data_IF_538291041561
#
_entry.id   IF_538291041561
#
_cell.length_a   1.000
_cell.length_b   1.000
_cell.length_c   1.000
_cell.angle_alpha   90.00
_cell.angle_beta   90.00
_cell.angle_gamma   90.00
#
_symmetry.space_group_name_H-M   'P 1'
#
loop_
_entity.id
_entity.type
_entity.pdbx_description
1 polymer ?
#
# COMPACT_ATOMS: atom_id res chain seq x y z
N UNK A 1 35.92 45.51 31.85
CA UNK A 1 35.31 45.38 30.10
C UNK A 1 34.71 44.14 30.02
N UNK A 2 34.39 42.69 31.10
CA UNK A 2 33.57 41.84 30.63
C UNK A 2 32.75 41.12 31.61
N UNK A 3 32.42 42.94 32.70
CA UNK A 3 31.06 42.77 33.26
C UNK A 3 29.76 43.61 32.57
N UNK A 4 30.07 44.23 31.64
CA UNK A 4 28.91 44.99 30.53
C UNK A 4 28.51 43.63 29.95
N UNK A 5 28.96 42.80 29.75
CA UNK A 5 28.43 42.15 28.82
C UNK A 5 27.31 41.00 29.28
N UNK A 6 27.62 41.04 30.84
CA UNK A 6 26.60 39.66 31.37
C UNK A 6 24.96 40.85 31.58
N UNK A 7 25.14 42.16 32.07
CA UNK A 7 24.20 42.63 32.23
C UNK A 7 22.97 42.85 30.90
N UNK A 8 23.44 42.64 29.83
CA UNK A 8 22.63 42.68 28.50
C UNK A 8 21.86 41.36 28.59
N UNK A 9 21.90 40.04 28.93
CA UNK A 9 21.63 38.85 28.65
C UNK A 9 20.77 38.78 30.03
N UNK A 10 20.99 39.60 31.37
CA UNK A 10 20.01 39.21 32.29
C UNK A 10 19.01 40.39 32.62
N UNK A 11 19.22 41.69 31.56
CA UNK A 11 18.00 42.59 31.44
C UNK A 11 16.88 42.05 30.79
N UNK A 12 16.72 40.91 30.34
CA UNK A 12 15.21 40.43 29.44
C UNK A 12 14.59 39.67 30.59
N UNK A 13 15.31 38.71 31.10
CA UNK A 13 14.67 38.13 32.43
C UNK A 13 14.30 39.00 33.39
N UNK A 14 15.11 40.04 33.86
CA UNK A 14 14.50 40.77 34.83
C UNK A 14 13.72 41.84 34.61
N UNK A 15 12.91 41.63 33.47
CA UNK A 15 11.51 41.89 33.38
C UNK A 15 10.37 41.69 34.23
N UNK A 16 9.92 41.05 34.06
CA UNK A 16 9.55 40.45 35.22
C UNK A 16 9.40 40.91 36.86
N UNK A 17 10.61 41.23 37.29
CA UNK A 17 10.70 41.75 38.64
C UNK A 17 10.56 43.17 38.61
N UNK A 18 9.90 44.66 37.88
CA UNK A 18 9.93 45.63 37.74
C UNK A 18 9.35 45.96 39.34
N UNK A 19 9.08 45.40 40.32
CA UNK A 19 8.97 46.12 42.03
C UNK A 19 10.45 46.65 42.41
N UNK A 20 11.65 46.53 41.80
CA UNK A 20 12.50 46.80 42.69
C UNK A 20 13.00 48.36 41.52
N UNK A 21 12.94 48.73 41.40
CA UNK A 21 12.84 50.51 40.98
C UNK A 21 13.57 50.85 42.30
N UNK A 22 14.22 51.06 42.29
CA UNK A 22 14.82 51.78 44.01
C UNK A 22 14.82 53.40 43.88
N UNK A 23 13.69 53.71 43.85
CA UNK A 23 13.28 54.95 44.05
C UNK A 23 13.97 55.98 45.58
N UNK A 24 14.24 57.05 45.09
CA UNK A 24 14.28 57.40 46.79
C UNK A 24 13.00 58.01 47.83
N UNK A 25 12.22 58.08 46.68
CA UNK A 25 11.14 57.83 47.71
C UNK A 25 10.62 56.68 48.79
N UNK A 26 10.91 55.93 48.23
CA UNK A 26 10.49 54.66 48.64
C UNK A 26 11.27 54.21 49.77
N UNK A 27 12.78 54.73 50.02
CA UNK A 27 13.26 54.96 51.37
C UNK A 27 13.01 55.88 52.23
N UNK A 28 12.83 57.66 51.76
CA UNK A 28 12.78 58.44 52.48
C UNK A 28 13.93 59.02 52.55
N UNK A 29 14.73 59.13 51.11
CA UNK A 29 16.11 59.42 50.85
C UNK A 29 16.00 60.24 50.10
N UNK A 30 17.53 61.05 49.69
CA UNK A 30 17.19 61.80 48.48
C UNK A 30 17.83 60.94 47.25
N UNK A 31 17.39 61.41 46.10
CA UNK A 31 18.11 61.04 45.09
C UNK A 31 19.69 60.47 44.29
N UNK A 32 19.81 61.85 44.95
CA UNK A 32 21.46 62.13 44.98
C UNK A 32 22.38 61.15 46.61
N UNK A 33 21.27 60.85 47.04
CA UNK A 33 21.94 59.61 48.69
C UNK A 33 21.62 58.12 48.08
N UNK A 34 20.56 58.51 47.21
CA UNK A 34 20.85 57.06 46.20
C UNK A 34 21.66 56.58 45.50
N UNK A 35 22.31 57.57 44.46
CA UNK A 35 22.75 57.57 43.53
C UNK A 35 24.74 56.80 44.02
N UNK A 36 24.78 57.75 45.35
CA UNK A 36 25.99 57.92 45.90
C UNK A 36 26.22 56.20 46.55
N UNK A 37 24.91 55.61 46.51
CA UNK A 37 24.83 54.41 47.57
C UNK A 37 25.13 53.21 46.41
N UNK A 38 24.52 53.27 45.06
CA UNK A 38 24.43 52.35 44.06
C UNK A 38 25.98 52.53 43.56
N UNK A 39 26.17 54.13 43.23
CA UNK A 39 27.77 53.66 42.72
C UNK A 39 28.86 53.27 44.10
N UNK A 40 28.60 53.54 44.81
CA UNK A 40 29.23 52.72 46.09
C UNK A 40 29.71 51.44 46.10
N UNK A 41 28.27 50.86 45.86
CA UNK A 41 28.22 49.62 46.01
C UNK A 41 28.57 48.81 44.41
N UNK A 42 28.22 49.48 43.37
CA UNK A 42 28.71 48.86 42.13
C UNK A 42 30.16 48.95 42.08
N UNK A 43 31.07 49.25 42.35
CA UNK A 43 32.72 49.55 42.61
C UNK A 43 33.23 48.39 43.76
N UNK A 44 31.93 47.68 44.48
CA UNK A 44 32.87 46.89 45.66
C UNK A 44 32.94 45.29 45.21
N UNK A 45 34.30 44.74 45.59
CA UNK A 45 34.30 43.31 45.26
C UNK A 45 33.38 42.65 45.68
N UNK A 46 32.74 40.97 45.59
CA UNK A 46 32.25 39.82 45.87
C UNK A 46 32.39 40.00 47.29
N UNK A 47 33.66 39.87 47.44
CA UNK A 47 34.17 39.77 49.59
C UNK A 47 33.69 40.83 50.29
N UNK A 48 33.95 42.15 49.40
CA UNK A 48 33.45 43.54 50.28
C UNK A 48 31.83 43.37 50.42
N UNK A 49 31.10 43.13 49.10
CA UNK A 49 29.25 43.09 48.99
C UNK A 49 29.06 42.53 50.36
N UNK A 50 29.80 40.97 50.35
CA UNK A 50 28.86 40.16 51.26
C UNK A 50 29.41 40.52 52.38
N UNK A 51 30.65 41.37 52.78
CA UNK A 51 31.01 42.03 54.66
C UNK A 51 30.09 42.80 54.36
N UNK A 52 30.35 44.09 53.84
CA UNK A 52 29.29 45.33 54.31
C UNK A 52 28.15 44.74 54.25
N UNK A 53 27.32 43.79 53.75
CA UNK A 53 26.06 43.25 53.64
C UNK A 53 25.74 42.82 55.01
N UNK A 54 26.90 41.83 55.20
CA UNK A 54 26.43 41.79 56.62
C UNK A 54 26.54 42.38 58.38
N UNK A 55 27.41 43.40 57.55
CA UNK A 55 27.75 44.57 58.65
C UNK A 55 26.54 45.53 58.51
N UNK A 56 25.42 45.53 57.88
CA UNK A 56 25.16 46.32 57.60
C UNK A 56 23.56 45.88 58.23
N UNK A 57 22.94 44.41 57.90
CA UNK A 57 22.01 43.66 58.66
C UNK A 57 22.05 44.05 60.36
N UNK A 58 23.61 43.68 60.90
CA UNK A 58 23.75 43.88 62.34
C UNK A 58 23.56 45.54 62.72
N UNK A 59 23.45 46.38 61.78
CA UNK A 59 23.05 48.00 62.33
C UNK A 59 21.81 47.98 61.97
N UNK A 60 20.92 47.19 61.10
CA UNK A 60 19.58 47.31 60.46
C UNK A 60 18.65 47.04 62.06
N UNK A 61 19.39 46.02 62.47
CA UNK A 61 18.89 45.29 63.63
C UNK A 61 19.21 45.95 64.74
N UNK A 62 20.03 46.81 64.76
CA UNK A 62 20.12 47.24 66.20
C UNK A 62 19.64 49.17 65.96
N UNK A 63 19.02 49.25 64.99
CA UNK A 63 18.75 50.46 64.89
C UNK A 63 17.57 50.43 64.66
N UNK A 64 16.72 49.34 64.33
CA UNK A 64 15.28 48.71 64.56
C UNK A 64 15.04 48.38 66.30
N UNK A 65 15.82 48.55 67.23
CA UNK A 65 15.46 47.81 68.17
C UNK A 65 15.80 49.43 69.47
N UNK A 66 16.60 50.06 68.72
CA UNK A 66 16.90 51.13 68.92
C UNK A 66 15.14 52.01 68.77
N UNK A 67 14.79 52.06 67.47
CA UNK A 67 13.58 52.71 67.16
C UNK A 67 12.20 52.95 68.51
N UNK A 68 12.45 51.22 68.90
CA UNK A 68 11.42 51.05 69.17
C UNK A 68 11.94 50.84 70.71
N UNK A 69 12.33 51.85 71.31
CA UNK A 69 12.56 52.39 73.11
C UNK A 69 12.53 53.44 72.93
N UNK A 70 12.28 53.87 74.30
CA UNK A 70 11.63 55.29 74.47
C UNK A 70 13.44 56.40 74.43
N UNK A 71 13.20 57.03 73.12
CA UNK A 71 14.25 58.00 72.19
C UNK A 71 13.60 59.62 72.51
N UNK A 72 14.49 60.21 72.55
CA UNK A 72 13.60 61.73 72.15
C UNK A 72 13.16 61.52 70.66
N UNK A 73 11.91 62.89 70.05
CA UNK A 73 11.74 62.34 69.00
C UNK A 73 13.45 62.97 68.11
N UNK A 74 14.18 63.48 68.27
CA UNK A 74 15.05 64.08 67.71
C UNK A 74 15.92 62.57 67.09
N UNK A 75 15.86 61.67 68.15
CA UNK A 75 16.94 60.48 68.18
C UNK A 75 15.87 59.95 67.44
N UNK A 76 14.92 59.81 67.48
CA UNK A 76 13.83 58.66 66.74
C UNK A 76 13.95 59.19 65.08
N UNK A 77 14.30 60.56 64.67
CA UNK A 77 14.36 60.81 63.40
C UNK A 77 15.74 60.94 63.00
N UNK A 78 16.52 60.68 63.57
CA UNK A 78 17.91 60.23 63.01
C UNK A 78 18.30 58.69 62.83
N UNK A 79 17.74 58.14 64.09
CA UNK A 79 17.68 56.76 63.85
C UNK A 79 16.45 56.09 62.67
N UNK A 80 15.85 56.68 62.09
CA UNK A 80 14.78 56.42 61.10
C UNK A 80 15.35 56.44 59.99
N UNK A 81 15.51 58.22 59.82
CA UNK A 81 17.13 58.12 58.78
C UNK A 81 17.99 57.40 58.02
N UNK A 82 18.64 57.19 59.47
CA UNK A 82 19.94 56.25 58.95
C UNK A 82 19.36 54.47 59.35
N UNK A 83 18.00 54.26 59.12
CA UNK A 83 17.60 52.97 59.10
C UNK A 83 16.91 52.98 57.14
N UNK A 84 16.47 53.99 56.87
CA UNK A 84 16.31 54.32 55.61
C UNK A 84 17.29 53.91 54.74
N UNK A 85 18.40 54.59 54.72
CA UNK A 85 19.50 54.38 54.33
C UNK A 85 20.15 53.03 54.18
N UNK A 86 19.92 52.46 55.64
CA UNK A 86 20.48 50.99 55.80
C UNK A 86 19.56 50.33 54.58
N UNK A 87 18.46 50.49 55.19
CA UNK A 87 18.04 49.55 53.84
C UNK A 87 17.80 49.76 52.12
N UNK A 88 18.46 51.18 51.72
CA UNK A 88 18.63 51.16 50.47
C UNK A 88 20.10 50.89 50.28
N UNK A 89 21.29 50.70 51.45
CA UNK A 89 21.91 50.04 51.10
C UNK A 89 22.17 48.27 50.74
N UNK A 90 21.21 48.00 51.68
CA UNK A 90 20.64 46.04 51.46
C UNK A 90 20.30 46.15 49.92
N UNK A 91 19.31 46.61 50.14
CA UNK A 91 18.97 46.63 48.13
C UNK A 91 19.80 46.71 47.49
N UNK A 92 20.76 47.89 47.34
CA UNK A 92 21.63 47.96 46.10
C UNK A 92 22.44 46.70 46.35
N UNK A 93 23.10 46.32 47.54
CA UNK A 93 23.63 45.39 47.28
C UNK A 93 23.53 44.23 46.65
N UNK A 94 22.33 43.77 47.42
CA UNK A 94 21.58 42.95 47.36
C UNK A 94 21.24 42.52 45.22
N UNK A 95 20.91 44.00 44.60
CA UNK A 95 20.79 43.87 43.18
C UNK A 95 21.76 43.60 43.05
N UNK A 96 23.31 43.75 43.40
CA UNK A 96 24.47 43.45 42.80
C UNK A 96 24.64 42.09 42.70
N UNK A 97 24.72 41.36 44.13
CA UNK A 97 25.12 39.86 44.12
C UNK A 97 23.96 39.58 43.28
N UNK A 98 22.92 39.21 43.20
CA UNK A 98 21.80 38.85 42.71
C UNK A 98 22.06 38.64 40.88
N UNK A 99 23.30 39.89 40.56
CA UNK A 99 23.60 40.06 38.92
C UNK A 99 24.95 39.38 38.55
N UNK A 100 25.51 38.83 40.11
CA UNK A 100 27.08 38.65 40.53
C UNK A 100 27.12 36.63 40.20
N UNK A 101 26.00 36.34 41.27
CA UNK A 101 26.09 34.99 41.54
C UNK A 101 24.64 34.23 41.36
N UNK A 102 23.62 35.11 40.92
CA UNK A 102 22.31 34.43 40.86
C UNK A 102 21.70 34.56 42.38
N UNK A 103 20.36 34.02 42.25
CA UNK A 103 19.06 34.27 43.11
C UNK A 103 19.76 33.34 44.52
N UNK A 104 19.96 31.89 43.74
CA UNK A 104 20.32 30.73 44.55
C UNK A 104 21.40 31.22 45.57
N UNK A 105 22.38 31.64 45.06
CA UNK A 105 23.41 31.75 45.83
C UNK A 105 23.67 32.68 46.78
N UNK A 106 22.96 34.09 46.55
CA UNK A 106 22.83 34.97 47.70
C UNK A 106 21.44 34.15 49.04
N UNK A 107 21.15 34.03 48.78
CA UNK A 107 20.03 33.39 49.55
C UNK A 107 21.07 32.54 50.62
N UNK A 108 21.74 31.49 49.95
CA UNK A 108 22.58 30.72 51.19
C UNK A 108 23.85 31.70 51.65
N UNK A 109 24.48 33.12 51.63
CA UNK A 109 24.69 34.14 52.29
C UNK A 109 23.57 34.56 53.56
N UNK A 110 22.97 34.31 53.57
CA UNK A 110 21.69 35.10 54.63
C UNK A 110 20.44 34.16 54.89
N UNK A 111 21.50 34.14 56.33
CA UNK A 111 20.15 33.50 57.48
C UNK A 111 19.92 34.58 58.15
N UNK A 112 18.88 35.89 57.69
CA UNK A 112 18.37 36.43 58.37
C UNK A 112 16.98 36.51 59.06
N UNK A 113 16.83 35.34 59.38
CA UNK A 113 15.32 35.13 60.13
C UNK A 113 13.91 35.38 59.04
N UNK A 114 14.22 35.64 57.90
CA UNK A 114 13.21 35.88 57.18
C UNK A 114 12.88 34.65 56.48
N UNK A 115 11.62 34.58 56.73
CA UNK A 115 11.08 32.83 56.27
C UNK A 115 10.02 33.11 55.42
N UNK A 116 10.61 32.58 53.97
CA UNK A 116 9.56 32.94 52.59
C UNK A 116 8.34 31.91 52.82
N UNK A 117 7.54 32.09 52.25
CA UNK A 117 6.08 31.35 52.25
C UNK A 117 5.74 30.99 51.03
N UNK A 118 6.05 31.77 49.93
CA UNK A 118 6.11 31.54 48.54
C UNK A 118 6.42 30.20 47.57
N UNK A 119 5.73 29.59 47.21
CA UNK A 119 6.23 28.26 46.47
C UNK A 119 6.96 29.00 44.97
N UNK A 120 7.81 27.92 44.25
CA UNK A 120 8.28 28.36 43.26
C UNK A 120 7.12 28.21 42.10
N UNK A 121 7.58 29.26 41.07
CA UNK A 121 6.66 29.30 39.94
C UNK A 121 7.41 28.23 38.76
N UNK A 122 6.42 27.17 38.23
CA UNK A 122 6.80 26.02 37.62
C UNK A 122 6.46 26.51 36.34
N UNK A 123 7.54 26.34 35.17
CA UNK A 123 7.40 26.90 33.75
C UNK A 123 7.32 25.65 33.32
N UNK A 124 6.31 24.59 32.28
CA UNK A 124 6.21 23.24 31.28
C UNK A 124 7.32 23.58 30.24
N UNK A 125 8.05 23.13 30.05
CA UNK A 125 8.77 24.00 28.45
C UNK A 125 7.71 22.86 27.06
N UNK A 126 7.98 23.61 26.08
CA UNK A 126 7.11 22.56 24.95
C UNK A 126 5.58 22.91 25.01
N UNK A 127 5.64 21.73 24.50
CA UNK A 127 3.76 21.45 24.15
C UNK A 127 3.54 20.85 25.50
N UNK A 128 1.85 21.27 25.69
CA UNK A 128 1.13 21.32 26.89
C UNK A 128 -0.35 21.04 26.60
N UNK A 129 -1.19 20.55 25.75
CA UNK A 129 -0.87 18.65 25.31
C UNK A 129 0.07 18.88 24.89
N UNK A 130 1.35 17.99 24.90
CA UNK A 130 2.07 17.06 24.04
C UNK A 130 1.57 15.85 23.13
N UNK A 131 1.43 15.52 21.72
CA UNK A 131 1.19 14.31 21.40
C UNK A 131 2.66 13.51 20.73
N UNK A 132 2.16 12.29 20.78
CA UNK A 132 3.08 11.44 20.50
C UNK A 132 2.14 9.76 19.68
N UNK A 133 2.93 9.78 18.55
CA UNK A 133 2.32 8.34 17.89
C UNK A 133 3.03 7.45 18.36
N UNK A 134 2.13 6.13 18.66
CA UNK A 134 1.63 5.08 18.83
C UNK A 134 3.20 4.12 18.02
N UNK A 135 3.78 3.83 19.24
CA UNK A 135 4.96 2.77 18.94
C UNK A 135 6.59 4.15 18.42
N UNK A 136 6.28 5.13 18.89
CA UNK A 136 7.58 5.94 18.89
C UNK A 136 8.14 6.61 19.87
N UNK A 137 9.14 6.78 20.20
CA UNK A 137 9.72 7.43 21.32
C UNK A 137 9.40 8.66 21.26
N UNK A 138 9.08 9.16 22.91
CA UNK A 138 8.88 10.65 23.89
C UNK A 138 10.01 10.86 24.07
N UNK A 139 10.10 12.22 24.28
CA UNK A 139 11.29 12.61 25.09
C UNK A 139 10.93 14.02 25.77
N UNK A 140 10.61 14.26 27.37
CA UNK A 140 9.68 14.97 27.69
C UNK A 140 11.10 16.17 27.93
N UNK A 141 10.13 17.46 27.20
CA UNK A 141 10.95 18.49 27.40
C UNK A 141 11.39 19.34 28.78
N UNK A 142 10.22 18.66 29.45
CA UNK A 142 10.99 18.76 31.10
C UNK A 142 10.23 20.08 31.48
N UNK A 143 10.56 20.73 32.32
CA UNK A 143 10.04 22.11 32.98
C UNK A 143 11.22 22.87 33.31
N UNK A 144 11.18 23.99 33.74
CA UNK A 144 12.12 24.92 34.46
C UNK A 144 11.04 25.61 35.65
N UNK A 145 12.06 25.74 36.92
CA UNK A 145 10.95 26.39 38.05
C UNK A 145 12.13 27.91 38.64
N UNK A 146 11.37 28.73 38.66
CA UNK A 146 11.83 29.72 39.18
C UNK A 146 11.23 30.71 40.42
N UNK A 147 11.70 30.70 41.75
CA UNK A 147 11.49 31.42 42.87
C UNK A 147 11.57 32.76 42.97
N UNK A 148 11.14 33.22 43.75
CA UNK A 148 10.92 35.23 43.80
C UNK A 148 12.15 35.60 44.69
N UNK A 149 12.09 34.42 45.78
CA UNK A 149 13.11 34.64 46.85
C UNK A 149 14.20 34.02 47.05
N UNK A 150 14.39 32.44 46.47
CA UNK A 150 15.30 31.72 45.92
C UNK A 150 16.33 31.26 44.44
N UNK A 151 15.65 32.09 43.54
CA UNK A 151 15.59 32.01 42.46
C UNK A 151 15.42 30.31 41.64
N UNK A 152 16.35 30.02 40.84
CA UNK A 152 16.19 28.96 40.17
C UNK A 152 16.19 28.02 40.70
N UNK A 153 15.06 26.88 40.97
CA UNK A 153 14.93 25.75 41.68
C UNK A 153 14.91 24.72 40.55
N UNK A 154 15.10 23.64 41.23
CA UNK A 154 15.53 22.11 40.72
C UNK A 154 14.17 21.64 40.90
N UNK A 155 13.95 21.25 39.61
CA UNK A 155 12.39 20.31 39.15
C UNK A 155 13.13 18.77 39.02
N UNK A 156 12.07 18.37 39.71
CA UNK A 156 11.55 16.72 39.71
C UNK A 156 10.41 16.71 38.81
N UNK A 157 10.60 15.08 38.14
CA UNK A 157 9.38 15.05 37.22
C UNK A 157 9.23 13.46 37.91
N UNK A 158 8.05 13.44 38.02
CA UNK A 158 7.24 11.70 38.15
C UNK A 158 6.29 11.19 37.06
N UNK A 159 6.01 10.10 37.18
CA UNK A 159 5.21 9.88 36.02
C UNK A 159 6.00 9.10 34.96
N UNK A 160 5.19 8.46 34.01
CA UNK A 160 5.58 7.76 32.69
C UNK A 160 4.29 7.63 32.06
N UNK A 161 5.14 7.90 30.37
CA UNK A 161 4.42 7.45 29.22
C UNK A 161 5.15 6.24 28.48
N UNK A 162 4.20 5.20 28.45
CA UNK A 162 4.10 4.37 27.73
C UNK A 162 3.29 4.70 26.18
N UNK A 163 4.46 4.54 25.47
CA UNK A 163 4.17 4.99 23.90
C UNK A 163 3.73 3.63 22.99
N UNK A 164 3.32 2.44 24.06
CA UNK A 164 3.07 1.16 23.56
C UNK A 164 1.63 0.75 23.44
N UNK A 165 0.67 2.00 24.08
CA UNK A 165 -0.75 2.12 24.10
C UNK A 165 -1.29 3.48 24.39
N UNK A 166 -1.95 3.52 23.27
CA UNK A 166 -3.07 4.69 23.20
C UNK A 166 -3.51 5.17 24.03
N UNK A 167 -3.66 6.70 24.60
CA UNK A 167 -4.21 6.70 25.95
C UNK A 167 -3.61 8.51 26.22
N UNK A 168 -3.92 8.65 27.26
CA UNK A 168 -3.52 10.00 27.87
C UNK A 168 -2.88 9.85 29.10
N UNK A 169 -1.28 10.15 28.91
CA UNK A 169 -0.57 10.07 29.93
C UNK A 169 -0.43 11.35 30.73
N UNK A 170 0.22 11.61 31.97
CA UNK A 170 0.30 12.87 32.91
C UNK A 170 1.46 13.00 33.42
N UNK A 171 2.15 13.58 33.12
CA UNK A 171 3.84 13.98 34.02
C UNK A 171 3.59 15.01 34.88
N UNK A 172 3.95 14.76 36.18
CA UNK A 172 4.08 15.54 37.44
C UNK A 172 5.67 15.90 37.62
N UNK A 173 5.53 17.63 37.66
CA UNK A 173 6.36 18.22 37.79
C UNK A 173 6.40 18.98 39.59
N UNK A 174 7.76 18.74 40.28
CA UNK A 174 7.58 18.84 41.50
C UNK A 174 8.94 20.13 41.98
N UNK A 175 8.39 21.39 42.41
CA UNK A 175 9.62 21.86 42.39
C UNK A 175 9.34 22.64 43.87
N UNK A 176 10.76 22.75 44.94
CA UNK A 176 10.45 22.26 46.55
C UNK A 176 11.88 23.74 46.27
N UNK A 177 11.57 25.16 46.79
CA UNK A 177 12.38 26.20 47.28
C UNK A 177 12.81 25.18 48.68
N UNK A 178 13.97 26.46 49.31
CA UNK A 178 15.31 26.07 50.57
C UNK A 178 13.83 26.37 51.89
N UNK A 179 12.66 27.01 51.53
CA UNK A 179 12.19 27.15 52.80
C UNK A 179 11.21 26.09 53.25
N UNK A 180 11.18 24.87 51.92
CA UNK A 180 10.64 24.03 51.69
C UNK A 180 8.92 24.30 51.64
N UNK A 181 8.66 25.37 50.94
CA UNK A 181 7.45 25.63 49.67
C UNK A 181 7.41 24.72 48.59
N UNK A 182 6.41 24.11 48.45
CA UNK A 182 6.25 23.10 46.85
C UNK A 182 5.19 23.44 45.85
N UNK A 183 5.46 23.66 44.74
CA UNK A 183 4.58 24.02 43.81
C UNK A 183 4.47 22.34 42.78
N UNK A 184 3.80 22.51 42.15
CA UNK A 184 3.65 21.16 40.96
C UNK A 184 2.48 21.85 39.64
N UNK A 185 2.76 20.96 38.47
CA UNK A 185 2.50 21.40 37.67
C UNK A 185 2.95 20.34 36.73
N UNK A 186 1.40 19.94 35.29
CA UNK A 186 1.58 18.94 34.47
C UNK A 186 1.69 19.19 33.50
N UNK A 187 1.76 17.83 32.40
CA UNK A 187 2.33 17.78 31.10
C UNK A 187 1.02 16.86 30.80
N UNK A 188 -0.01 16.74 30.30
CA UNK A 188 -0.46 15.93 29.15
C UNK A 188 0.01 15.18 28.01
N UNK A 189 0.62 14.26 27.81
CA UNK A 189 0.32 13.43 26.83
C UNK A 189 -0.25 12.99 26.02
N UNK A 190 -0.76 12.70 24.83
CA UNK A 190 -1.33 12.35 24.00
C UNK A 190 -0.72 11.26 23.33
N UNK A 191 -1.24 9.75 23.67
CA UNK A 191 0.02 9.14 22.49
C UNK A 191 -1.60 8.21 21.92
N UNK A 192 -1.55 8.50 20.42
CA UNK A 192 -2.23 8.58 19.38
C UNK A 192 -1.77 7.48 18.54
N UNK A 193 -2.71 6.70 17.38
CA UNK A 193 -2.51 5.97 16.40
C UNK A 193 -2.89 6.58 15.15
N UNK A 194 -2.38 7.50 14.39
CA UNK A 194 -2.25 7.84 13.04
C UNK A 194 -2.29 7.22 11.96
N UNK A 195 -1.75 6.34 11.98
CA UNK A 195 -0.82 5.28 11.32
C UNK A 195 -1.55 3.99 10.47
N UNK A 196 -1.80 4.12 9.78
CA UNK A 196 -2.55 2.99 9.14
C UNK A 196 -2.15 1.73 8.61
N UNK A 197 -2.88 0.90 8.95
CA UNK A 197 -2.23 -0.70 8.49
C UNK A 197 -1.46 -1.30 6.76
N UNK A 198 -0.41 -1.74 7.07
CA UNK A 198 0.34 -2.33 6.01
C UNK A 198 -0.17 -3.06 5.47
N UNK A 199 -1.09 -3.29 4.51
CA UNK A 199 -1.53 -4.76 3.95
C UNK A 199 -0.64 -5.04 2.79
N UNK A 200 -0.02 -6.25 2.36
CA UNK A 200 0.94 -6.82 2.15
C UNK A 200 0.04 -7.96 1.05
N UNK A 201 -0.07 -7.57 -0.21
CA UNK A 201 -0.40 -8.92 -1.35
C UNK A 201 0.39 -10.04 -0.93
N UNK A 202 -0.37 -11.67 -0.77
CA UNK A 202 0.50 -12.70 -0.65
C UNK A 202 0.40 -13.59 -2.42
N UNK A 203 1.36 -13.91 -2.57
CA UNK A 203 1.26 -14.11 -4.24
C UNK A 203 1.62 -13.30 -5.33
N UNK A 204 1.80 -13.91 -6.33
CA UNK A 204 1.78 -13.46 -7.28
C UNK A 204 0.83 -11.88 -7.76
N UNK A 205 1.03 -10.58 -8.10
CA UNK A 205 0.69 -9.57 -8.49
C UNK A 205 0.99 -8.81 -9.38
N UNK A 206 0.50 -8.97 -10.59
CA UNK A 206 -0.89 -9.87 -11.36
C UNK A 206 -0.61 -10.76 -11.14
N UNK A 207 -1.39 -11.71 -10.96
CA UNK A 207 -1.72 -12.71 -11.19
C UNK A 207 -2.46 -13.20 -12.51
N UNK A 208 -2.72 -14.60 -12.86
CA UNK A 208 -3.16 -15.03 -14.02
C UNK A 208 -3.92 -16.39 -13.54
N UNK A 209 -5.11 -16.37 -14.53
CA UNK A 209 -6.40 -17.81 -14.30
C UNK A 209 -6.64 -17.93 -15.90
N UNK A 210 -6.78 -19.29 -16.13
CA UNK A 210 -7.17 -20.13 -17.08
C UNK A 210 -9.25 -19.70 -17.07
N UNK A 211 -9.17 -19.57 -18.01
CA UNK A 211 -11.00 -19.69 -18.82
C UNK A 211 -11.08 -20.95 -18.19
N UNK A 212 -12.51 -21.08 -17.03
CA UNK A 212 -13.16 -22.12 -16.73
C UNK A 212 -12.60 -22.48 -15.83
N UNK A 213 -11.48 -22.00 -15.33
CA UNK A 213 -10.56 -22.51 -14.37
C UNK A 213 -11.23 -22.10 -13.10
N UNK A 214 -11.67 -22.52 -12.08
CA UNK A 214 -11.70 -21.96 -10.47
C UNK A 214 -10.23 -21.51 -10.01
N UNK A 215 -10.51 -19.83 -9.85
CA UNK A 215 -8.82 -19.44 -9.14
C UNK A 215 -9.50 -19.07 -7.94
N UNK A 216 -8.22 -19.31 -7.33
CA UNK A 216 -8.12 -19.30 -5.97
C UNK A 216 -7.14 -18.34 -5.42
N UNK A 217 -7.72 -17.59 -4.65
CA UNK A 217 -6.55 -16.38 -4.01
C UNK A 217 -5.70 -16.54 -3.00
N UNK A 218 -4.66 -16.02 -3.29
CA UNK A 218 -3.68 -16.26 -2.09
C UNK A 218 -3.90 -15.30 -0.74
N UNK A 219 -4.53 -14.32 -1.28
CA UNK A 219 -5.27 -13.40 -0.35
C UNK A 219 -3.66 -12.65 -0.08
N UNK A 220 -4.21 -11.47 1.26
CA UNK A 220 -2.83 -10.90 1.94
C UNK A 220 -2.81 -10.46 3.13
N UNK A 221 -1.82 -10.27 3.38
CA UNK A 221 -1.61 -10.45 5.07
C UNK A 221 -1.75 -8.55 5.62
N UNK A 222 -1.78 -8.41 6.92
CA UNK A 222 -1.74 -6.91 7.18
C UNK A 222 -0.71 -6.69 8.58
N UNK A 223 0.12 -5.50 8.85
CA UNK A 223 0.88 -4.93 10.01
C UNK A 223 0.87 -3.84 10.20
N UNK A 224 0.86 -3.88 11.79
CA UNK A 224 0.70 -2.35 12.14
C UNK A 224 1.21 -2.10 13.67
N UNK A 225 1.80 -1.04 14.00
CA UNK A 225 2.19 -1.11 15.06
C UNK A 225 0.64 -1.02 16.58
N UNK A 226 -0.44 -0.73 16.31
CA UNK A 226 -1.22 -1.30 17.10
C UNK A 226 -1.69 -2.94 17.41
N UNK A 227 -1.29 -3.86 16.87
CA UNK A 227 -1.33 -5.07 17.07
C UNK A 227 -1.53 -6.06 15.94
N UNK A 228 -2.64 -6.84 16.15
CA UNK A 228 -3.23 -7.43 15.15
C UNK A 228 -4.01 -6.59 14.45
N UNK A 229 -4.07 -7.05 13.07
CA UNK A 229 -5.05 -6.33 12.67
C UNK A 229 -5.52 -8.05 11.51
N UNK A 230 -6.55 -7.50 10.69
CA UNK A 230 -7.36 -8.45 9.90
C UNK A 230 -7.56 -7.62 8.70
N UNK A 231 -6.94 -8.62 7.75
CA UNK A 231 -7.59 -8.09 6.56
C UNK A 231 -8.47 -8.81 5.71
N UNK A 232 -9.72 -7.74 4.87
CA UNK A 232 -10.21 -8.24 4.60
C UNK A 232 -10.37 -8.19 2.88
N UNK A 233 -11.07 -9.08 2.15
CA UNK A 233 -11.02 -8.93 0.24
C UNK A 233 -12.57 -8.87 0.13
N UNK A 234 -12.20 -8.18 -1.04
CA UNK A 234 -13.67 -7.76 -1.82
C UNK A 234 -13.64 -7.25 -3.01
N UNK A 235 -14.29 -7.76 -4.12
CA UNK A 235 -14.20 -8.61 -5.59
C UNK A 235 -14.23 -9.62 -5.68
N UNK A 236 -14.11 -9.86 -6.68
CA UNK A 236 -14.36 -11.54 -7.58
C UNK A 236 -13.43 -11.75 -8.47
N UNK A 237 -13.30 -12.98 -9.02
CA UNK A 237 -12.64 -13.20 -10.10
C UNK A 237 -13.78 -14.48 -11.25
N UNK A 238 -14.13 -13.42 -12.24
CA UNK A 238 -15.33 -14.53 -12.96
C UNK A 238 -14.87 -15.41 -13.62
N UNK A 239 -14.34 -16.60 -13.76
CA UNK A 239 -13.32 -16.97 -14.12
C UNK A 239 -14.17 -17.71 -15.69
N UNK A 240 -15.34 -17.21 -15.74
CA UNK A 240 -16.00 -18.14 -17.28
C UNK A 240 -16.01 -16.67 -18.38
N UNK A 241 -15.33 -16.02 -17.90
CA UNK A 241 -15.02 -14.80 -18.81
C UNK A 241 -13.97 -14.00 -18.66
N UNK A 242 -13.39 -13.93 -20.17
CA UNK A 242 -11.93 -13.35 -20.37
C UNK A 242 -11.78 -12.05 -19.81
N UNK A 243 -10.85 -11.41 -19.48
CA UNK A 243 -10.84 -10.38 -18.75
C UNK A 243 -9.92 -9.98 -17.10
N UNK A 244 -9.96 -8.91 -17.37
CA UNK A 244 -8.65 -8.54 -16.02
C UNK A 244 -9.81 -8.18 -15.08
N UNK A 245 -9.42 -8.44 -13.99
CA UNK A 245 -10.07 -8.30 -12.91
C UNK A 245 -9.23 -7.72 -11.06
N UNK A 246 -10.33 -7.40 -10.31
CA UNK A 246 -9.49 -6.59 -9.52
C UNK A 246 -9.65 -7.23 -8.07
N UNK A 247 -9.22 -7.46 -6.72
CA UNK A 247 -9.65 -8.03 -5.94
C UNK A 247 -8.98 -6.80 -4.78
N UNK A 248 -9.11 -6.24 -4.33
CA UNK A 248 -8.50 -4.77 -2.82
C UNK A 248 -9.02 -6.12 -1.76
N UNK A 249 -7.66 -5.67 -0.86
CA UNK A 249 -7.73 -5.96 0.43
C UNK A 249 -7.96 -4.78 1.11
N UNK A 250 -8.67 -4.82 2.62
CA UNK A 250 -8.31 -3.66 2.74
C UNK A 250 -8.56 -4.14 4.71
N UNK A 251 -7.77 -3.25 5.42
CA UNK A 251 -7.56 -3.57 7.24
C UNK A 251 -7.53 -2.08 8.09
N UNK A 252 -8.45 -2.46 8.82
CA UNK A 252 -8.45 -1.18 9.69
C UNK A 252 -8.08 -1.62 11.26
N UNK A 253 -7.22 -0.90 11.84
CA UNK A 253 -6.93 -1.27 12.85
C UNK A 253 -8.02 -0.15 14.04
N UNK A 254 -7.38 -0.55 15.41
CA UNK A 254 -8.37 -0.40 16.20
C UNK A 254 -8.61 0.99 16.59
N UNK A 255 -7.64 2.07 16.27
CA UNK A 255 -7.71 3.40 15.82
C UNK A 255 -8.61 3.57 14.57
N UNK A 256 -8.85 2.92 13.95
CA UNK A 256 -10.12 3.21 13.03
C UNK A 256 -9.20 3.96 11.45
N UNK A 257 -7.90 3.62 11.58
CA UNK A 257 -6.86 4.03 10.09
C UNK A 257 -7.19 2.97 9.17
N UNK A 258 -7.12 3.31 7.90
CA UNK A 258 -7.45 1.98 7.28
C UNK A 258 -6.25 1.61 6.01
N UNK A 259 -6.01 0.83 5.98
CA UNK A 259 -4.84 0.70 5.17
C UNK A 259 -5.16 -0.11 3.63
N UNK A 260 -5.21 -0.04 2.61
CA UNK A 260 -5.36 -0.89 1.37
C UNK A 260 -4.08 -1.51 0.18
N UNK A 261 -4.91 -2.36 -0.15
CA UNK A 261 -4.17 -3.02 -1.20
C UNK A 261 -4.63 -3.45 -2.62
N UNK A 262 -4.24 -4.07 -3.62
CA UNK A 262 -5.11 -4.44 -4.74
C UNK A 262 -4.57 -5.68 -5.15
N UNK A 263 -4.97 -6.69 -6.06
CA UNK A 263 -4.53 -7.77 -6.86
C UNK A 263 -4.99 -7.59 -8.02
N UNK A 264 -4.55 -7.80 -9.18
CA UNK A 264 -4.83 -7.73 -10.53
C UNK A 264 -4.65 -8.92 -10.98
N UNK A 265 -5.64 -9.60 -11.69
CA UNK A 265 -5.83 -11.13 -12.21
C UNK A 265 -6.13 -11.05 -13.34
N UNK A 266 -5.92 -11.79 -14.13
CA UNK A 266 -6.03 -11.64 -15.88
C UNK A 266 -6.62 -13.07 -15.92
N UNK A 267 -7.64 -13.33 -16.25
CA UNK A 267 -8.18 -14.41 -17.20
C UNK A 267 -8.08 -14.55 -18.77
N UNK A 268 -7.71 -15.35 -18.85
CA UNK A 268 -7.13 -15.68 -20.04
C UNK A 268 -7.09 -17.35 -20.34
N UNK A 269 -7.37 -16.92 -21.86
CA UNK A 269 -7.49 -19.01 -22.17
C UNK A 269 -5.86 -19.19 -23.27
N UNK A 270 -5.49 -20.38 -22.77
CA UNK A 270 -3.96 -20.94 -23.49
C UNK A 270 -4.29 -22.34 -23.40
N UNK A 271 -5.55 -22.92 -23.19
CA UNK A 271 -5.76 -23.88 -23.79
C UNK A 271 -6.35 -24.54 -24.77
N UNK A 272 -5.41 -25.50 -25.97
CA UNK A 272 -5.79 -25.38 -27.18
C UNK A 272 -6.91 -26.32 -27.92
N UNK A 273 -7.43 -26.34 -28.64
CA UNK A 273 -8.80 -26.87 -29.20
C UNK A 273 -8.54 -28.57 -28.95
N UNK A 274 -9.16 -28.99 -28.95
CA UNK A 274 -9.02 -30.84 -28.79
C UNK A 274 -10.03 -31.31 -29.86
N UNK A 275 -8.89 -31.60 -30.95
CA UNK A 275 -9.90 -32.91 -32.08
C UNK A 275 -11.11 -33.91 -31.23
N UNK A 276 -11.98 -34.01 -31.91
CA UNK A 276 -13.05 -34.94 -31.82
C UNK A 276 -13.49 -36.03 -32.80
N UNK A 277 -13.18 -35.40 -33.73
CA UNK A 277 -13.35 -36.40 -34.93
C UNK A 277 -12.09 -37.19 -35.58
N UNK A 278 -12.42 -37.85 -36.17
CA UNK A 278 -11.75 -38.78 -36.84
C UNK A 278 -10.46 -38.06 -37.39
N UNK A 279 -9.33 -38.92 -37.74
CA UNK A 279 -8.39 -38.09 -38.50
C UNK A 279 -7.69 -39.08 -40.23
N UNK A 280 -9.19 -40.34 -40.04
CA UNK A 280 -9.38 -40.61 -41.35
C UNK A 280 -10.51 -40.72 -41.99
N UNK A 281 -10.80 -40.17 -43.23
CA UNK A 281 -12.45 -40.77 -43.76
C UNK A 281 -11.84 -41.48 -45.17
N UNK A 282 -12.81 -42.16 -45.15
CA UNK A 282 -12.97 -42.65 -46.63
C UNK A 282 -14.34 -42.25 -47.65
N UNK A 283 -13.53 -42.10 -48.96
CA UNK A 283 -14.82 -41.23 -49.82
C UNK A 283 -14.55 -42.93 -50.80
N UNK A 284 -16.17 -42.60 -51.83
CA UNK A 284 -15.71 -43.11 -52.91
C UNK A 284 -15.05 -42.10 -54.04
N UNK A 285 -14.41 -42.59 -55.34
CA UNK A 285 -13.98 -41.69 -56.12
C UNK A 285 -15.40 -40.83 -56.82
N UNK A 286 -15.30 -39.77 -57.76
CA UNK A 286 -16.31 -39.23 -58.02
C UNK A 286 -16.98 -37.88 -57.00
N UNK A 287 -16.86 -38.36 -55.64
CA UNK A 287 -17.24 -37.39 -54.26
C UNK A 287 -16.42 -36.58 -53.98
N UNK A 288 -17.51 -34.98 -53.90
CA UNK A 288 -16.52 -34.00 -53.79
C UNK A 288 -16.47 -33.33 -51.75
N UNK A 289 -17.85 -34.49 -51.63
CA UNK A 289 -17.94 -33.90 -49.70
C UNK A 289 -17.10 -34.98 -49.31
N UNK A 290 -16.26 -35.06 -48.46
CA UNK A 290 -15.25 -35.45 -47.49
C UNK A 290 -16.51 -36.21 -46.01
N UNK A 291 -16.12 -35.01 -45.15
CA UNK A 291 -16.62 -35.40 -44.01
C UNK A 291 -16.84 -33.97 -43.12
N UNK A 292 -16.89 -33.95 -41.73
CA UNK A 292 -16.51 -32.78 -40.91
C UNK A 292 -15.87 -33.11 -39.96
N UNK A 293 -14.64 -32.44 -39.83
CA UNK A 293 -13.66 -31.94 -38.68
C UNK A 293 -14.53 -31.40 -37.83
N UNK A 294 -14.04 -32.12 -35.81
CA UNK A 294 -14.79 -31.44 -35.33
C UNK A 294 -13.79 -31.16 -34.32
N UNK A 295 -13.99 -30.33 -33.58
CA UNK A 295 -12.93 -29.99 -32.47
C UNK A 295 -13.92 -29.42 -31.28
N UNK A 296 -13.89 -29.46 -30.05
CA UNK A 296 -13.74 -29.39 -28.88
C UNK A 296 -12.81 -27.94 -27.83
N UNK A 297 -13.77 -26.82 -27.56
CA UNK A 297 -12.54 -26.07 -26.56
C UNK A 297 -14.11 -24.81 -25.49
N UNK A 298 -13.36 -24.25 -25.04
CA UNK A 298 -14.35 -23.45 -23.77
C UNK A 298 -15.15 -22.47 -25.72
N UNK A 299 -14.34 -21.86 -26.34
CA UNK A 299 -14.37 -20.53 -26.96
C UNK A 299 -14.77 -21.47 -28.52
N UNK A 300 -14.96 -20.46 -29.13
CA UNK A 300 -15.58 -20.98 -30.37
C UNK A 300 -14.91 -20.92 -31.69
N UNK A 301 -14.64 -22.67 -32.01
CA UNK A 301 -13.05 -22.93 -32.71
C UNK A 301 -13.67 -22.98 -34.44
N UNK A 302 -12.47 -22.43 -35.08
CA UNK A 302 -12.79 -22.33 -36.05
C UNK A 302 -11.61 -23.10 -37.18
N UNK A 303 -11.96 -23.68 -38.20
CA UNK A 303 -10.85 -24.33 -38.73
C UNK A 303 -10.10 -24.03 -40.44
N UNK A 304 -8.67 -24.75 -40.34
CA UNK A 304 -8.34 -23.70 -41.79
C UNK A 304 -7.69 -25.73 -42.08
N UNK A 305 -7.06 -24.94 -43.22
CA UNK A 305 -6.70 -26.58 -44.28
C UNK A 305 -5.52 -26.21 -44.76
N UNK A 306 -4.31 -27.17 -45.29
CA UNK A 306 -3.14 -26.56 -45.80
C UNK A 306 -2.46 -28.51 -45.80
N UNK A 307 -1.69 -28.10 -47.05
CA UNK A 307 -0.50 -29.14 -47.45
C UNK A 307 -1.31 -30.19 -48.25
N UNK A 308 -2.56 -29.57 -48.58
CA UNK A 308 -3.17 -29.82 -49.99
C UNK A 308 -4.19 -29.20 -51.20
N UNK A 309 -3.82 -28.74 -52.10
CA UNK A 309 -4.72 -27.60 -52.89
C UNK A 309 -6.34 -28.25 -53.30
N UNK A 310 -6.42 -29.45 -53.47
CA UNK A 310 -7.52 -29.68 -53.60
C UNK A 310 -8.00 -30.17 -52.60
N UNK A 311 -7.70 -30.13 -51.40
CA UNK A 311 -8.69 -29.93 -50.04
C UNK A 311 -8.87 -28.36 -49.48
N UNK A 312 -10.38 -28.00 -49.35
CA UNK A 312 -10.72 -27.39 -48.62
C UNK A 312 -11.70 -27.41 -47.48
N UNK A 313 -11.26 -26.34 -46.29
CA UNK A 313 -12.56 -26.78 -45.50
C UNK A 313 -13.45 -25.50 -45.35
N UNK A 314 -14.30 -25.43 -44.88
CA UNK A 314 -14.72 -24.14 -44.13
C UNK A 314 -14.65 -24.18 -42.93
N UNK A 315 -15.12 -22.79 -41.97
CA UNK A 315 -14.70 -22.40 -40.96
C UNK A 315 -15.46 -23.22 -39.89
N UNK A 316 -16.64 -23.77 -40.19
CA UNK A 316 -17.10 -24.87 -39.45
C UNK A 316 -16.96 -26.36 -39.16
N UNK A 317 -15.70 -26.50 -40.27
CA UNK A 317 -15.39 -27.67 -40.27
C UNK A 317 -15.71 -28.18 -41.36
N UNK A 318 -16.22 -28.31 -42.37
CA UNK A 318 -17.15 -29.19 -43.29
C UNK A 318 -15.92 -29.01 -44.38
N UNK A 319 -15.54 -30.97 -44.50
CA UNK A 319 -13.78 -31.16 -45.62
C UNK A 319 -14.67 -31.54 -46.39
N UNK A 320 -14.28 -30.95 -48.09
CA UNK A 320 -14.77 -30.81 -49.13
C UNK A 320 -13.55 -31.02 -49.91
N UNK A 321 -13.28 -31.87 -51.49
CA UNK A 321 -12.40 -31.65 -52.31
C UNK A 321 -13.49 -30.44 -53.27
N UNK A 322 -12.14 -29.63 -53.89
CA UNK A 322 -12.28 -28.38 -54.83
C UNK A 322 -12.77 -29.19 -56.09
N UNK A 323 -11.90 -30.34 -56.52
CA UNK A 323 -12.47 -31.22 -58.07
C UNK A 323 -12.34 -32.77 -57.53
N UNK A 324 -13.61 -33.34 -57.90
CA UNK A 324 -13.89 -34.67 -57.30
C UNK A 324 -12.68 -35.26 -57.37
N UNK A 325 -13.02 -36.89 -56.11
CA UNK A 325 -11.45 -37.33 -56.07
C UNK A 325 -11.90 -38.38 -57.32
N UNK A 326 -10.83 -38.69 -57.74
CA UNK A 326 -10.54 -39.75 -58.95
C UNK A 326 -9.25 -40.49 -58.66
N UNK A 327 -9.58 -41.53 -58.57
CA UNK A 327 -8.79 -42.70 -58.22
C UNK A 327 -7.48 -42.63 -59.16
N UNK A 328 -7.74 -42.60 -60.65
CA UNK A 328 -7.08 -43.09 -61.79
C UNK A 328 -5.99 -41.59 -62.14
N UNK A 329 -6.64 -40.85 -61.50
CA UNK A 329 -5.97 -39.89 -61.60
C UNK A 329 -4.67 -38.88 -60.84
N UNK A 330 -5.17 -40.27 -59.20
CA UNK A 330 -3.60 -39.62 -58.45
C UNK A 330 -3.19 -40.92 -58.18
N UNK A 331 -3.35 -42.16 -58.52
CA UNK A 331 -2.47 -43.43 -58.70
C UNK A 331 -1.44 -43.55 -59.62
N UNK A 332 -0.69 -44.18 -59.35
CA UNK A 332 0.33 -44.57 -60.64
C UNK A 332 0.12 -46.24 -61.26
N UNK A 333 -1.16 -46.09 -60.79
CA UNK A 333 -1.38 -47.66 -60.82
C UNK A 333 -2.03 -47.81 -62.68
N UNK A 334 -1.41 -48.61 -63.14
CA UNK A 334 -1.95 -49.09 -64.65
C UNK A 334 -3.54 -48.99 -64.74
N UNK A 335 -3.92 -48.53 -65.74
CA UNK A 335 -5.49 -48.10 -65.89
C UNK A 335 -6.32 -49.03 -66.43
N UNK A 336 -5.56 -50.18 -66.69
CA UNK A 336 -6.26 -51.67 -67.05
C UNK A 336 -6.32 -52.77 -66.02
N UNK A 337 -6.10 -52.27 -65.35
CA UNK A 337 -6.09 -53.41 -64.03
C UNK A 337 -7.88 -53.46 -63.70
N UNK A 338 -8.39 -54.56 -63.50
CA UNK A 338 -9.99 -54.35 -62.42
C UNK A 338 -9.58 -53.95 -61.13
N UNK A 339 -10.84 -53.46 -60.67
CA UNK A 339 -11.30 -53.15 -59.76
C UNK A 339 -10.32 -54.36 -58.31
N UNK A 340 -9.87 -53.73 -57.56
CA UNK A 340 -9.27 -55.03 -56.52
C UNK A 340 -9.60 -54.55 -55.04
N UNK A 341 -10.37 -53.10 -55.09
CA UNK A 341 -10.24 -52.83 -53.98
C UNK A 341 -9.43 -51.82 -53.01
N UNK A 342 -9.16 -51.45 -53.66
CA UNK A 342 -7.49 -50.49 -53.40
C UNK A 342 -8.12 -49.34 -52.74
N UNK A 343 -7.57 -48.42 -52.29
CA UNK A 343 -7.77 -46.86 -51.83
C UNK A 343 -5.80 -46.21 -52.03
N UNK A 344 -6.66 -45.22 -52.03
CA UNK A 344 -5.28 -43.93 -52.67
C UNK A 344 -5.73 -43.08 -51.61
N UNK A 345 -4.34 -42.87 -50.70
CA UNK A 345 -4.94 -42.17 -49.55
C UNK A 345 -4.02 -40.63 -49.90
N UNK A 346 -4.61 -39.67 -49.72
CA UNK A 346 -4.52 -37.96 -49.94
C UNK A 346 -4.18 -37.44 -48.44
N UNK A 347 -3.29 -36.52 -48.29
CA UNK A 347 -3.28 -36.06 -47.02
C UNK A 347 -3.34 -34.57 -46.90
N UNK A 348 -3.47 -34.24 -45.67
CA UNK A 348 -3.82 -32.55 -45.54
C UNK A 348 -3.60 -32.40 -44.12
N UNK A 349 -3.04 -31.27 -43.53
CA UNK A 349 -3.17 -30.56 -42.25
C UNK A 349 -4.66 -29.96 -41.36
N UNK A 350 -5.17 -29.94 -40.99
CA UNK A 350 -5.99 -29.24 -40.83
C UNK A 350 -5.82 -28.37 -39.11
N UNK A 351 -6.08 -27.29 -38.84
CA UNK A 351 -5.06 -26.50 -38.30
C UNK A 351 -7.27 -26.26 -37.20
N UNK A 352 -7.04 -26.45 -36.18
CA UNK A 352 -8.24 -26.14 -35.19
C UNK A 352 -7.94 -24.83 -34.63
N UNK A 353 -8.63 -23.68 -34.45
CA UNK A 353 -7.99 -22.29 -33.44
C UNK A 353 -9.63 -21.97 -33.01
N UNK A 354 -8.85 -21.45 -31.48
CA UNK A 354 -10.37 -21.02 -30.71
C UNK A 354 -10.37 -19.22 -31.46
N UNK A 355 -10.88 -18.41 -30.31
CA UNK A 355 -11.03 -17.38 -30.65
C UNK A 355 -9.75 -16.33 -29.60
N UNK A 356 -9.13 -17.18 -28.62
CA UNK A 356 -7.76 -16.29 -28.04
C UNK A 356 -6.87 -16.72 -29.45
N UNK A 357 -7.33 -16.95 -30.15
CA UNK A 357 -5.35 -17.78 -30.64
C UNK A 357 -4.82 -19.15 -30.92
N UNK A 358 -5.53 -19.20 -29.59
CA UNK A 358 -4.57 -21.07 -29.20
C UNK A 358 -4.95 -22.05 -30.59
N UNK A 359 -4.25 -23.18 -30.92
CA UNK A 359 -4.22 -23.80 -32.08
C UNK A 359 -3.71 -25.23 -31.86
N UNK A 360 -4.49 -25.89 -32.61
CA UNK A 360 -3.99 -27.27 -32.74
C UNK A 360 -4.51 -27.56 -33.99
N UNK A 361 -3.07 -28.78 -34.81
CA UNK A 361 -3.02 -29.68 -35.75
C UNK A 361 -3.28 -31.09 -35.86
N UNK A 362 -3.99 -31.45 -36.36
CA UNK A 362 -3.98 -32.77 -36.90
C UNK A 362 -4.01 -33.31 -38.62
N UNK A 363 -2.94 -34.55 -38.71
CA UNK A 363 -2.80 -34.56 -39.98
C UNK A 363 -4.10 -34.94 -40.26
N UNK A 364 -4.90 -34.99 -41.65
CA UNK A 364 -6.29 -35.88 -42.19
C UNK A 364 -5.86 -36.76 -43.27
N UNK A 365 -5.78 -38.06 -42.83
CA UNK A 365 -6.25 -39.01 -44.09
C UNK A 365 -7.48 -39.22 -45.05
N UNK A 366 -7.29 -38.67 -46.68
CA UNK A 366 -8.50 -39.57 -46.97
C UNK A 366 -8.13 -40.86 -47.48
N UNK A 367 -8.73 -41.48 -47.49
CA UNK A 367 -8.60 -42.62 -48.81
C UNK A 367 -9.75 -42.85 -49.73
N UNK A 368 -9.47 -43.01 -50.74
CA UNK A 368 -10.61 -42.65 -52.08
C UNK A 368 -10.37 -44.44 -52.39
N UNK A 369 -11.75 -44.57 -52.75
CA UNK A 369 -12.35 -46.18 -53.27
C UNK A 369 -12.15 -45.80 -54.62
N UNK A 370 -11.46 -46.83 -55.01
CA UNK A 370 -11.52 -47.08 -56.77
C UNK A 370 -12.97 -47.92 -56.68
N UNK A 371 -14.22 -47.29 -57.04
CA UNK A 371 -15.55 -47.53 -57.34
C UNK A 371 -15.94 -48.31 -58.53
N UNK A 372 -14.83 -48.45 -59.29
CA UNK A 372 -14.84 -49.57 -60.67
C UNK A 372 -15.82 -49.05 -61.53
N UNK A 373 -15.90 -48.99 -63.14
CA UNK A 373 -17.33 -48.82 -63.77
C UNK A 373 -16.30 -48.77 -65.22
N UNK A 374 -17.60 -48.40 -65.86
CA UNK A 374 -16.69 -48.55 -67.64
C UNK A 374 -16.66 -46.68 -68.10
N UNK A 375 -16.57 -46.30 -67.14
CA UNK A 375 -15.94 -45.04 -66.98
C UNK A 375 -14.63 -44.46 -66.71
N UNK A 376 -13.87 -45.52 -66.14
CA UNK A 376 -12.44 -45.72 -66.11
C UNK A 376 -11.90 -46.58 -67.15
N UNK A 377 -12.50 -46.79 -68.25
CA UNK A 377 -11.67 -47.39 -69.31
C UNK A 377 -11.36 -46.23 -70.25
N UNK A 378 -10.46 -45.89 -70.40
CA UNK A 378 -9.63 -44.51 -71.23
C UNK A 378 -9.76 -44.96 -72.79
N UNK A 379 -10.03 -45.86 -73.24
CA UNK A 379 -10.51 -46.52 -74.45
C UNK A 379 -11.71 -46.55 -74.96
N UNK A 380 -12.35 -46.53 -74.39
CA UNK A 380 -13.73 -46.93 -75.02
C UNK A 380 -14.44 -44.67 -74.71
N UNK A 381 -13.60 -44.15 -73.92
CA UNK A 381 -14.00 -42.66 -73.96
C UNK A 381 -15.59 -42.60 -73.44
N UNK A 382 -15.56 -43.84 -72.59
CA UNK A 382 -17.04 -43.60 -71.43
C UNK A 382 -16.71 -42.94 -70.06
N UNK A 383 -16.17 -41.91 -70.13
CA UNK A 383 -16.58 -41.55 -68.83
C UNK A 383 -17.49 -41.26 -68.22
N UNK A 384 -17.41 -40.95 -67.09
CA UNK A 384 -18.49 -40.41 -66.44
C UNK A 384 -19.86 -40.62 -66.43
N UNK A 385 -19.95 -42.14 -66.84
CA UNK A 385 -21.03 -42.22 -67.08
C UNK A 385 -21.50 -42.66 -65.46
N UNK A 386 -21.41 -41.90 -65.03
CA UNK A 386 -22.38 -41.66 -63.87
C UNK A 386 -23.12 -43.14 -63.48
N UNK A 387 -22.36 -43.76 -63.87
CA UNK A 387 -22.51 -44.39 -62.96
C UNK A 387 -23.53 -45.33 -62.88
N UNK A 388 -23.17 -45.75 -63.24
CA UNK A 388 -23.49 -46.25 -63.01
C UNK A 388 -24.60 -47.04 -62.32
N UNK A 389 -24.66 -46.76 -62.60
CA UNK A 389 -25.67 -47.49 -62.07
C UNK A 389 -25.64 -48.11 -62.10
N UNK A 390 -25.25 -48.93 -62.14
CA UNK A 390 -25.34 -49.79 -62.08
C UNK A 390 -25.60 -50.64 -63.31
N UNK A 391 -25.31 -50.58 -63.99
CA UNK A 391 -25.62 -51.64 -64.84
C UNK A 391 -24.65 -52.32 -64.40
N UNK A 392 -24.57 -52.62 -65.09
CA UNK A 392 -24.45 -53.14 -64.92
C UNK A 392 -24.63 -53.83 -65.48
N UNK A 393 -24.77 -54.49 -65.89
CA UNK A 393 -24.63 -55.29 -66.20
C UNK A 393 -24.48 -55.19 -66.97
N UNK A 394 -24.14 -55.82 -67.07
CA UNK A 394 -23.63 -56.28 -68.23
C UNK A 394 -24.25 -56.66 -68.64
N UNK A 395 -24.01 -57.60 -69.29
CA UNK A 395 -24.43 -58.11 -69.37
C UNK A 395 -24.47 -57.79 -70.44
N UNK A 396 -24.26 -57.94 -70.58
CA UNK A 396 -25.01 -58.14 -71.65
C UNK A 396 -24.52 -58.77 -72.09
N UNK A 397 -24.38 -58.90 -72.88
CA UNK A 397 -24.23 -59.45 -73.52
C UNK A 397 -24.20 -59.55 -75.02
N UNK A 398 -23.93 -59.23 -74.81
CA UNK A 398 -23.89 -59.16 -75.68
C UNK A 398 -24.71 -60.17 -76.20
N UNK A 399 -24.78 -60.21 -76.31
CA UNK A 399 -25.26 -60.05 -76.82
C UNK A 399 -25.93 -59.92 -77.07
N UNK A 400 -25.88 -59.49 -76.31
CA UNK A 400 -26.45 -59.01 -76.38
C UNK A 400 -26.88 -58.99 -76.90
N UNK A 401 -26.92 -58.69 -76.78
CA UNK A 401 -27.78 -58.75 -78.00
C UNK A 401 -28.17 -58.19 -77.88
N UNK A 402 -28.20 -57.89 -77.59
CA UNK A 402 -29.21 -57.58 -77.51
C UNK A 402 -29.12 -57.46 -77.35
N UNK A 403 -30.00 -57.08 -76.27
CA UNK A 403 -30.45 -57.28 -76.59
C UNK A 403 -30.27 -56.70 -75.49
N UNK A 404 -30.51 -56.80 -75.60
CA UNK A 404 -30.49 -56.55 -75.31
C UNK A 404 -31.33 -56.51 -74.90
N UNK A 405 -31.39 -56.22 -75.14
CA UNK A 405 -32.08 -56.02 -75.09
C UNK A 405 -32.41 -55.99 -75.48
N UNK A 406 -32.65 -56.21 -75.12
CA UNK A 406 -32.68 -56.57 -75.02
C UNK A 406 -33.33 -56.64 -74.45
N UNK A 407 -33.64 -56.35 -74.10
CA UNK A 407 -33.89 -56.70 -73.57
C UNK A 407 -33.66 -56.87 -73.47
N UNK A 408 -33.87 -56.77 -73.31
CA UNK A 408 -34.33 -56.65 -74.13
C UNK A 408 -34.36 -56.81 -74.00
N UNK A 409 -34.76 -57.26 -74.09
CA UNK A 409 -34.84 -57.43 -75.11
C UNK A 409 -35.02 -58.10 -74.84
N UNK A 410 -35.69 -57.83 -74.22
CA UNK A 410 -35.84 -58.99 -74.64
C UNK A 410 -36.06 -58.50 -74.03
N UNK A 411 -35.75 -58.65 -74.26
CA UNK A 411 -36.17 -59.05 -74.20
C UNK A 411 -36.08 -59.25 -73.74
N UNK A 412 -36.58 -58.63 -74.20
CA UNK A 412 -37.18 -58.57 -73.98
C UNK A 412 -37.34 -58.90 -74.08
N UNK A 413 -37.80 -59.08 -73.99
CA UNK A 413 -38.38 -59.09 -74.14
C UNK A 413 -38.81 -58.90 -73.80
N UNK A 414 -38.55 -59.21 -73.62
CA UNK A 414 -39.30 -58.87 -73.07
C UNK A 414 -39.68 -58.73 -72.21
N UNK A 415 -39.52 -58.69 -72.21
CA UNK A 415 -39.80 -58.19 -71.70
C UNK A 415 -38.79 -57.95 -70.42
N UNK A 416 -39.80 -57.80 -70.59
CA UNK A 416 -39.37 -57.10 -70.22
C UNK A 416 -39.61 -57.16 -69.37
N UNK A 417 -39.25 -56.73 -69.28
CA UNK A 417 -40.03 -56.21 -69.02
C UNK A 417 -40.23 -56.28 -68.54
N UNK A 418 -39.83 -55.53 -68.04
CA UNK A 418 -40.63 -54.89 -67.65
C UNK A 418 -40.34 -54.51 -67.00
N UNK A 419 -40.37 -54.38 -66.77
CA UNK A 419 -39.89 -53.88 -66.27
C UNK A 419 -38.97 -53.38 -65.92
N UNK A 420 -39.07 -52.85 -65.75
CA UNK A 420 -38.12 -52.87 -65.38
C UNK A 420 -38.74 -51.69 -64.66
N UNK A 421 -39.04 -51.69 -64.16
CA UNK A 421 -39.04 -50.95 -63.89
C UNK A 421 -38.59 -50.46 -63.15
N UNK A 422 -38.60 -49.81 -63.33
CA UNK A 422 -37.99 -49.32 -62.29
C UNK A 422 -38.10 -48.89 -61.97
N UNK A 423 -38.55 -48.75 -61.70
CA UNK A 423 -39.13 -47.98 -61.08
C UNK A 423 -38.02 -47.96 -60.03
#
# INVERSE_FOLDING_TARGET
MKKLKIYSTCLLTLLAFTAFDANANQYNISDAKLNEIESRVDTMSYEGLVATRSSLIAEKKNLEKLEGSTQSPSQIKAISKRLNEVVAELSAIQKVLLGLVGAAAVNALVDDGYNDNVPPVITVNGDNPATVELGSSYEDAGASAFDAFHGTTSVTTSGSVDTGSVGVYTLTYTATDLDNNTSTATRTVNVVDTTAPVVTVTGDNPASAELGVAYTDAGATASDASGSVNVVSSGTVDTDTLGTYTITYTSTDESGNVGTASRTVTVSDTTVPVFTSSSTFVVDEGATAIGTVTATDLQAVTFTISGNDNMVITSAGVLSFVIAADYESQSERPQDLPYDGSTYDVTATVTATDASDNAATQLITVSINDVGGLDDDPETGMGTATASTGFNTGENTGENTGANTGENTGANTGENTGANTGE
#
